data_IF_220017111801
#
_entry.id   IF_220017111801
#
_cell.length_a   1.000
_cell.length_b   1.000
_cell.length_c   1.000
_cell.angle_alpha   90.00
_cell.angle_beta   90.00
_cell.angle_gamma   90.00
#
_symmetry.space_group_name_H-M   'P 1'
#
loop_
_entity.id
_entity.type
_entity.pdbx_description
1 polymer ?
#
# COMPACT_ATOMS: atom_id res chain seq x y z
N UNK A 1 6.02 31.65 -50.17
CA UNK A 1 5.10 31.51 -49.01
C UNK A 1 6.43 30.68 -48.12
N UNK A 2 6.92 31.04 -47.06
CA UNK A 2 7.85 30.10 -46.05
C UNK A 2 6.37 29.54 -44.90
N UNK A 3 6.07 28.26 -44.96
CA UNK A 3 5.74 27.53 -43.94
C UNK A 3 6.16 28.05 -42.51
N UNK A 4 5.85 28.82 -41.82
CA UNK A 4 6.88 28.13 -40.37
C UNK A 4 5.49 27.56 -39.68
N UNK A 5 6.28 26.08 -39.58
CA UNK A 5 5.74 25.25 -38.40
C UNK A 5 5.65 25.76 -37.08
N UNK A 6 4.68 25.95 -36.59
CA UNK A 6 4.43 26.29 -35.51
C UNK A 6 4.37 24.91 -34.34
N UNK A 7 5.52 25.05 -33.38
CA UNK A 7 5.47 23.46 -32.99
C UNK A 7 4.13 23.33 -31.87
N UNK A 8 3.31 21.79 -32.03
CA UNK A 8 2.57 21.47 -30.98
C UNK A 8 2.65 21.88 -29.80
N UNK A 9 2.06 22.87 -29.20
CA UNK A 9 2.44 23.08 -27.53
C UNK A 9 2.24 21.65 -26.96
N UNK A 10 3.20 20.82 -26.58
CA UNK A 10 3.11 19.45 -25.81
C UNK A 10 1.99 19.77 -24.50
N UNK A 11 0.77 19.91 -24.18
CA UNK A 11 0.36 20.01 -22.92
C UNK A 11 1.02 19.64 -22.23
N UNK A 12 1.54 20.62 -20.89
CA UNK A 12 2.09 19.97 -19.29
C UNK A 12 1.65 20.55 -18.55
N UNK A 13 1.53 19.32 -17.82
CA UNK A 13 1.49 19.42 -16.64
C UNK A 13 2.31 20.09 -15.41
N UNK A 14 2.69 21.51 -15.34
CA UNK A 14 3.23 22.80 -14.60
C UNK A 14 3.65 22.42 -13.35
N UNK A 15 2.25 21.71 -12.57
CA UNK A 15 2.81 21.28 -11.04
C UNK A 15 2.19 20.27 -10.89
N UNK A 16 2.89 19.36 -9.94
CA UNK A 16 2.52 17.97 -9.42
C UNK A 16 3.05 17.92 -7.96
N UNK A 17 1.83 17.46 -7.20
CA UNK A 17 2.18 17.07 -5.64
C UNK A 17 1.21 16.03 -5.16
N UNK A 18 1.95 15.79 -3.81
CA UNK A 18 1.46 14.80 -3.15
C UNK A 18 0.71 15.36 -1.75
N UNK A 19 -0.27 14.99 -1.05
CA UNK A 19 -0.26 15.00 0.29
C UNK A 19 -1.01 13.73 1.19
N UNK A 20 -0.99 13.33 2.52
CA UNK A 20 0.87 14.08 3.37
C UNK A 20 1.70 13.88 2.61
N UNK A 21 2.72 14.41 2.94
CA UNK A 21 4.26 14.50 2.88
C UNK A 21 4.97 12.53 2.95
N UNK A 22 4.31 12.50 4.33
CA UNK A 22 5.11 10.83 4.61
C UNK A 22 3.71 10.36 4.44
N UNK A 23 2.82 9.55 3.57
CA UNK A 23 1.66 8.95 3.63
C UNK A 23 2.04 7.40 4.57
N UNK A 24 0.73 6.92 5.28
CA UNK A 24 0.81 5.98 5.83
C UNK A 24 -0.02 4.67 5.31
N UNK A 25 0.45 3.53 5.00
CA UNK A 25 -0.84 2.37 4.29
C UNK A 25 -2.05 2.66 5.68
N UNK A 26 -3.33 2.75 4.48
CA UNK A 26 -4.56 3.39 5.25
C UNK A 26 -5.14 4.63 5.24
N UNK A 27 -4.19 5.31 5.02
CA UNK A 27 -4.38 6.89 4.65
C UNK A 27 -5.01 6.85 3.25
N UNK A 28 -5.83 7.77 3.08
CA UNK A 28 -6.12 9.03 1.64
C UNK A 28 -4.77 10.00 1.93
N UNK A 29 -4.65 9.17 -0.22
CA UNK A 29 -3.41 10.41 -0.70
C UNK A 29 -4.37 11.32 -1.35
N UNK A 30 -3.72 12.77 -1.46
CA UNK A 30 -4.63 13.14 -2.42
C UNK A 30 -3.44 13.64 -3.34
N UNK A 31 -3.30 13.72 -4.85
CA UNK A 31 -2.66 13.93 -5.95
C UNK A 31 -2.98 15.25 -6.20
N UNK A 32 -2.47 16.04 -6.86
CA UNK A 32 -3.68 17.29 -7.35
C UNK A 32 -2.22 18.03 -8.19
N UNK A 33 -2.27 18.43 -8.54
CA UNK A 33 -1.92 19.90 -9.63
C UNK A 33 -2.17 20.87 -10.89
N UNK A 34 -1.47 21.49 -11.53
CA UNK A 34 -2.10 22.09 -12.78
C UNK A 34 -1.67 21.71 -14.23
N UNK A 35 -2.75 21.62 -15.11
CA UNK A 35 -2.46 21.61 -16.48
C UNK A 35 -3.30 22.65 -17.02
N UNK A 36 -3.45 22.52 -18.72
CA UNK A 36 -4.09 22.98 -19.33
C UNK A 36 -5.69 23.10 -18.68
N UNK A 37 -6.73 24.17 -19.11
CA UNK A 37 -7.98 23.88 -18.61
C UNK A 37 -8.72 23.39 -19.73
N UNK A 38 -9.47 21.99 -19.41
CA UNK A 38 -10.36 21.27 -19.58
C UNK A 38 -9.28 19.81 -19.99
N UNK A 39 -8.16 19.59 -19.69
CA UNK A 39 -6.80 18.92 -20.18
C UNK A 39 -7.45 17.94 -19.41
N UNK A 40 -6.94 16.51 -20.35
CA UNK A 40 -7.29 15.14 -19.54
C UNK A 40 -5.87 14.57 -19.50
N UNK A 41 -5.06 14.42 -18.01
CA UNK A 41 -4.17 14.02 -17.77
C UNK A 41 -4.11 12.76 -17.21
N UNK A 42 -3.02 11.79 -17.93
CA UNK A 42 -2.53 10.32 -17.61
C UNK A 42 -1.55 10.32 -16.56
N UNK A 43 -2.44 10.42 -15.13
CA UNK A 43 -1.53 9.85 -13.95
C UNK A 43 -1.02 8.62 -13.87
N UNK A 44 0.24 8.27 -14.24
CA UNK A 44 0.51 6.97 -13.85
C UNK A 44 1.51 6.28 -12.25
N UNK A 45 1.37 5.53 -11.71
CA UNK A 45 1.45 4.64 -10.81
C UNK A 45 2.60 3.37 -11.05
N UNK A 46 4.25 3.78 -10.83
CA UNK A 46 4.92 2.44 -11.19
C UNK A 46 5.36 1.74 -9.55
N UNK A 47 5.20 0.98 -9.65
CA UNK A 47 6.19 0.18 -8.64
C UNK A 47 6.70 -1.03 -8.99
N UNK A 48 8.00 -1.42 -8.18
CA UNK A 48 8.29 -2.85 -8.23
C UNK A 48 7.56 -3.80 -6.40
N UNK A 49 7.90 -4.89 -7.08
CA UNK A 49 7.66 -6.26 -5.44
C UNK A 49 8.73 -7.04 -6.67
N UNK A 50 9.44 -7.12 -5.53
CA UNK A 50 10.27 -8.89 -5.51
C UNK A 50 9.30 -9.95 -4.82
N UNK A 51 8.81 -10.78 -4.67
CA UNK A 51 8.01 -12.16 -4.89
C UNK A 51 8.82 -13.45 -4.85
N UNK A 52 9.30 -14.24 -3.75
CA UNK A 52 9.89 -15.13 -3.84
C UNK A 52 9.40 -16.27 -4.28
N UNK A 53 9.97 -17.13 -4.51
CA UNK A 53 9.61 -18.51 -5.41
C UNK A 53 9.92 -19.69 -4.48
N UNK A 54 8.04 -20.78 -4.61
CA UNK A 54 7.92 -21.80 -4.00
C UNK A 54 7.63 -22.76 -4.62
N UNK A 55 8.65 -23.91 -4.71
CA UNK A 55 8.07 -24.80 -6.03
C UNK A 55 8.37 -24.68 -7.45
N UNK A 56 9.08 -24.09 -7.86
CA UNK A 56 9.41 -22.88 -8.91
C UNK A 56 8.15 -22.15 -9.69
N UNK A 57 7.66 -21.73 -8.49
CA UNK A 57 6.23 -20.98 -8.52
C UNK A 57 6.12 -19.36 -7.80
N UNK A 58 5.55 -18.59 -8.07
CA UNK A 58 5.66 -17.20 -7.85
C UNK A 58 4.33 -16.81 -7.39
N UNK A 59 3.88 -16.31 -6.38
CA UNK A 59 2.37 -15.51 -6.37
C UNK A 59 2.74 -14.22 -5.53
N UNK A 60 2.01 -12.89 -6.21
CA UNK A 60 1.69 -11.80 -5.27
C UNK A 60 0.29 -11.70 -5.43
N UNK A 61 -0.53 -11.09 -4.21
CA UNK A 61 -1.65 -10.92 -4.15
C UNK A 61 -2.05 -9.66 -3.67
N UNK A 62 -3.13 -8.69 -4.30
CA UNK A 62 -3.50 -7.37 -3.90
C UNK A 62 -4.82 -7.41 -3.56
N UNK A 63 -5.42 -7.47 -2.28
CA UNK A 63 -6.98 -7.47 -1.94
C UNK A 63 -7.34 -6.01 -2.11
N UNK A 64 -8.66 -5.67 -2.55
CA UNK A 64 -9.39 -4.53 -2.27
C UNK A 64 -9.24 -3.56 -2.98
N UNK A 65 -8.36 -3.10 -4.37
CA UNK A 65 -7.83 -2.53 -5.12
C UNK A 65 -9.02 -2.06 -5.27
N UNK A 66 -9.19 -0.29 -5.39
CA UNK A 66 -9.92 0.71 -5.83
C UNK A 66 -9.64 1.14 -7.01
N UNK A 67 -10.39 0.96 -8.20
CA UNK A 67 -10.09 1.36 -9.66
C UNK A 67 -11.12 2.54 -10.19
N UNK A 68 -10.55 3.82 -9.80
CA UNK A 68 -11.39 5.08 -10.13
C UNK A 68 -11.95 5.15 -11.54
N UNK A 69 -13.43 5.84 -11.40
CA UNK A 69 -13.93 6.05 -12.77
C UNK A 69 -12.92 6.77 -13.84
N UNK A 70 -13.17 6.74 -15.10
CA UNK A 70 -12.89 7.30 -16.20
C UNK A 70 -11.77 5.77 -17.20
N UNK A 71 -10.75 6.14 -17.49
CA UNK A 71 -10.10 5.56 -18.78
C UNK A 71 -8.94 4.99 -17.49
N UNK A 72 -9.02 3.51 -17.42
CA UNK A 72 -7.71 3.30 -16.46
C UNK A 72 -7.11 2.03 -17.39
N UNK A 73 -5.53 1.95 -17.20
CA UNK A 73 -4.55 0.85 -17.56
C UNK A 73 -3.83 0.40 -16.41
N UNK A 74 -3.50 -1.20 -16.68
CA UNK A 74 -3.32 -1.68 -16.18
C UNK A 74 -2.11 -2.65 -16.54
N UNK A 75 -1.00 -3.00 -16.32
CA UNK A 75 0.28 -3.59 -16.69
C UNK A 75 0.99 -3.92 -15.55
N UNK A 76 1.66 -5.49 -16.04
CA UNK A 76 2.56 -6.32 -15.03
C UNK A 76 3.42 -6.78 -16.16
N UNK A 77 4.80 -6.35 -15.72
CA UNK A 77 5.48 -6.95 -16.19
C UNK A 77 6.58 -8.09 -14.77
N UNK A 78 6.84 -8.91 -15.88
CA UNK A 78 7.61 -10.26 -14.92
C UNK A 78 9.22 -10.17 -14.86
N UNK A 79 9.94 -10.27 -14.52
CA UNK A 79 11.34 -10.58 -14.55
C UNK A 79 11.52 -12.03 -14.32
N UNK A 80 12.76 -12.52 -14.92
CA UNK A 80 13.10 -13.81 -14.52
C UNK A 80 11.69 -15.19 -14.09
N UNK A 81 10.92 -15.08 -14.99
CA UNK A 81 9.69 -15.89 -15.60
C UNK A 81 9.62 -16.70 -16.82
N UNK A 82 9.18 -17.66 -16.41
CA UNK A 82 8.60 -18.44 -17.77
C UNK A 82 7.15 -18.10 -18.32
N UNK A 83 6.11 -18.16 -17.45
CA UNK A 83 4.80 -17.19 -17.45
C UNK A 83 4.54 -16.09 -16.46
N UNK A 84 3.33 -15.14 -16.77
CA UNK A 84 2.77 -14.30 -15.63
C UNK A 84 0.99 -14.40 -16.12
N UNK A 85 0.59 -14.61 -14.88
CA UNK A 85 -0.58 -14.57 -14.73
C UNK A 85 -1.32 -13.34 -14.38
N UNK A 86 -1.73 -12.38 -14.74
CA UNK A 86 -2.98 -11.78 -14.05
C UNK A 86 -4.20 -12.12 -13.72
N UNK A 87 -4.41 -12.32 -12.55
CA UNK A 87 -6.00 -13.10 -12.15
C UNK A 87 -6.99 -12.00 -11.40
N UNK A 88 -8.04 -11.53 -11.97
CA UNK A 88 -8.87 -10.27 -11.45
C UNK A 88 -9.79 -10.49 -10.87
N UNK A 89 -10.99 -10.65 -9.91
CA UNK A 89 -12.17 -10.86 -9.11
C UNK A 89 -13.23 -9.93 -9.13
N UNK A 90 -14.20 -10.18 -9.88
CA UNK A 90 -15.15 -9.83 -9.69
C UNK A 90 -16.52 -9.94 -9.20
N UNK A 91 -17.14 -11.07 -9.88
CA UNK A 91 -18.10 -12.12 -9.92
C UNK A 91 -17.20 -13.46 -9.62
N UNK A 92 -16.68 -13.83 -10.55
CA UNK A 92 -15.82 -14.83 -11.03
C UNK A 92 -14.35 -14.73 -11.18
N UNK A 93 -13.54 -15.69 -11.52
CA UNK A 93 -12.36 -15.21 -11.65
C UNK A 93 -12.40 -15.05 -13.09
N UNK A 94 -11.52 -13.83 -13.40
CA UNK A 94 -10.98 -13.65 -14.60
C UNK A 94 -9.18 -13.48 -15.06
N UNK A 95 -9.19 -14.39 -16.31
CA UNK A 95 -7.35 -14.72 -16.20
C UNK A 95 -6.63 -13.88 -17.31
N UNK A 96 -5.46 -13.45 -17.37
CA UNK A 96 -5.00 -12.98 -18.47
C UNK A 96 -3.82 -13.81 -18.11
N UNK A 97 -3.03 -14.21 -19.51
CA UNK A 97 -1.71 -14.88 -19.25
C UNK A 97 -0.57 -13.91 -20.45
N UNK A 98 0.57 -14.12 -19.82
CA UNK A 98 1.68 -14.26 -21.48
C UNK A 98 2.51 -15.09 -21.05
N UNK A 99 3.67 -15.77 -21.92
CA UNK A 99 4.62 -16.76 -22.11
C UNK A 99 5.91 -15.69 -22.05
N UNK A 100 6.58 -15.62 -21.61
CA UNK A 100 7.92 -14.75 -20.99
C UNK A 100 8.65 -15.44 -22.88
N UNK A 101 9.13 -14.40 -23.06
CA UNK A 101 10.20 -13.96 -24.19
C UNK A 101 11.73 -13.71 -23.53
N UNK A 102 12.73 -14.63 -23.25
CA UNK A 102 14.20 -14.37 -22.61
C UNK A 102 14.09 -13.86 -21.13
N UNK A 103 13.14 -14.81 -20.40
CA UNK A 103 12.97 -14.77 -19.06
C UNK A 103 11.96 -13.06 -18.92
N UNK A 104 11.18 -12.73 -19.82
CA UNK A 104 10.24 -11.63 -19.34
C UNK A 104 8.82 -11.93 -19.75
N UNK A 105 8.17 -11.29 -19.69
CA UNK A 105 6.47 -12.21 -19.82
C UNK A 105 6.20 -10.44 -18.70
N UNK A 106 5.00 -10.06 -20.11
CA UNK A 106 4.25 -8.77 -19.98
C UNK A 106 2.40 -8.71 -20.25
N UNK A 107 1.75 -9.06 -18.92
CA UNK A 107 0.46 -8.66 -19.39
C UNK A 107 -0.25 -6.94 -19.34
N UNK A 108 -1.19 -6.92 -20.32
CA UNK A 108 -1.44 -5.68 -20.50
C UNK A 108 -3.16 -5.65 -20.56
N UNK A 109 -3.78 -4.64 -20.00
CA UNK A 109 -4.88 -4.51 -20.27
C UNK A 109 -5.33 -2.52 -20.23
N UNK A 110 -5.89 -2.26 -21.29
CA UNK A 110 -6.36 -1.15 -21.26
C UNK A 110 -7.84 -1.18 -20.79
N UNK A 111 -8.85 0.03 -20.57
CA UNK A 111 -10.39 0.25 -20.02
C UNK A 111 -10.69 -1.02 -19.04
N UNK A 112 -9.85 -0.99 -17.95
CA UNK A 112 -10.02 -1.76 -16.66
C UNK A 112 -11.04 -1.08 -16.53
N UNK A 113 -12.20 -1.28 -16.13
CA UNK A 113 -13.46 -0.79 -15.37
C UNK A 113 -13.22 -0.49 -13.95
N UNK A 114 -14.09 0.41 -13.50
CA UNK A 114 -14.47 1.04 -11.87
C UNK A 114 -14.61 -0.01 -11.17
N UNK A 115 -14.60 -0.21 -9.62
CA UNK A 115 -14.99 -0.97 -9.01
C UNK A 115 -13.33 -1.67 -8.07
N UNK A 116 -14.05 -2.65 -7.33
CA UNK A 116 -13.00 -2.64 -6.06
C UNK A 116 -12.43 -4.45 -6.74
N UNK A 117 -11.53 -4.78 -6.97
CA UNK A 117 -10.72 -6.13 -7.52
C UNK A 117 -9.65 -6.60 -6.27
N UNK A 118 -10.04 -8.23 -5.51
CA UNK A 118 -9.09 -8.63 -5.49
C UNK A 118 -8.06 -9.22 -6.93
N UNK A 119 -7.01 -9.01 -6.56
CA UNK A 119 -5.59 -9.03 -8.09
C UNK A 119 -4.55 -10.15 -7.47
N UNK A 120 -4.58 -11.64 -8.42
CA UNK A 120 -3.45 -12.27 -8.50
C UNK A 120 -2.63 -12.45 -9.82
N UNK A 121 -1.18 -12.09 -8.78
CA UNK A 121 -0.46 -11.97 -9.88
C UNK A 121 0.94 -13.38 -9.57
N UNK A 122 0.73 -14.44 -10.75
CA UNK A 122 1.27 -15.83 -10.37
C UNK A 122 1.72 -16.18 -11.94
N UNK A 123 2.84 -17.26 -11.29
CA UNK A 123 3.32 -17.90 -13.00
C UNK A 123 4.26 -18.92 -12.35
N UNK A 124 5.40 -19.57 -13.39
CA UNK A 124 6.42 -20.40 -13.30
C UNK A 124 7.62 -18.96 -13.49
N UNK A 125 8.29 -19.40 -12.69
CA UNK A 125 9.88 -18.80 -12.41
C UNK A 125 10.67 -19.79 -13.38
N UNK A 126 11.88 -18.78 -13.87
CA UNK A 126 13.02 -19.50 -14.70
C UNK A 126 13.36 -20.43 -13.56
N UNK A 127 14.34 -21.38 -14.06
CA UNK A 127 14.70 -22.51 -13.35
C UNK A 127 15.73 -22.16 -12.37
N UNK A 128 15.99 -22.68 -11.26
CA UNK A 128 17.00 -21.92 -10.07
C UNK A 128 16.86 -21.06 -9.64
N UNK A 129 15.88 -20.00 -10.06
CA UNK A 129 15.47 -18.82 -9.15
C UNK A 129 14.72 -18.89 -8.10
N UNK A 130 15.17 -17.66 -7.39
CA UNK A 130 14.17 -17.65 -5.57
C UNK A 130 13.53 -16.57 -5.30
N UNK A 131 13.57 -15.75 -6.37
CA UNK A 131 12.82 -14.38 -6.32
C UNK A 131 12.58 -14.26 -7.89
N UNK A 132 11.67 -13.71 -8.03
CA UNK A 132 10.92 -13.01 -9.53
C UNK A 132 10.92 -11.72 -9.28
N UNK A 133 10.94 -10.47 -9.79
CA UNK A 133 10.74 -8.97 -9.70
C UNK A 133 9.17 -8.84 -10.71
N UNK A 134 8.62 -8.25 -10.39
CA UNK A 134 7.37 -7.96 -10.63
C UNK A 134 7.35 -6.15 -10.66
N UNK A 135 7.48 -5.53 -11.77
CA UNK A 135 6.93 -4.19 -12.43
C UNK A 135 5.37 -4.18 -12.41
N UNK A 136 4.71 -2.86 -11.75
CA UNK A 136 3.24 -3.19 -11.80
C UNK A 136 3.22 -1.35 -12.14
N UNK A 137 2.64 -1.13 -13.24
CA UNK A 137 2.09 0.35 -13.55
C UNK A 137 0.56 0.04 -13.45
N UNK A 138 0.20 0.85 -13.19
CA UNK A 138 -1.29 1.26 -13.54
C UNK A 138 -1.92 3.25 -13.68
N UNK A 139 -2.34 3.25 -14.39
CA UNK A 139 -3.22 4.67 -14.97
C UNK A 139 -4.08 4.98 -15.27
N UNK A 140 -4.46 6.05 -14.41
CA UNK A 140 -5.97 6.63 -15.06
C UNK A 140 -6.45 8.17 -15.21
N UNK A 141 -6.85 8.06 -16.06
CA UNK A 141 -7.09 9.69 -16.57
C UNK A 141 -7.85 10.47 -15.74
N UNK A 142 -7.91 11.64 -15.39
CA UNK A 142 -8.19 13.00 -14.81
C UNK A 142 -8.52 13.76 -15.86
N UNK A 143 -9.25 14.51 -15.11
CA UNK A 143 -9.65 15.92 -16.03
C UNK A 143 -9.06 17.26 -15.05
N UNK A 144 -8.42 17.93 -16.13
CA UNK A 144 -8.47 19.32 -15.37
C UNK A 144 -10.05 20.26 -15.17
N UNK A 145 -9.82 21.00 -14.13
CA UNK A 145 -11.42 21.93 -14.38
C UNK A 145 -10.77 23.29 -15.42
N UNK A 146 -11.96 24.38 -15.23
CA UNK A 146 -11.62 25.59 -16.23
C UNK A 146 -10.88 26.62 -16.01
N UNK A 147 -9.69 26.29 -14.58
CA UNK A 147 -8.91 26.55 -14.25
C UNK A 147 -7.45 25.89 -15.00
N UNK A 148 -7.37 24.67 -14.91
CA UNK A 148 -6.08 24.01 -15.00
C UNK A 148 -6.13 22.96 -14.31
N UNK A 149 -6.57 23.05 -12.91
CA UNK A 149 -6.17 22.21 -11.94
C UNK A 149 -6.98 21.07 -11.68
N UNK A 150 -6.24 20.19 -10.83
CA UNK A 150 -6.90 18.60 -10.90
C UNK A 150 -6.19 18.42 -9.61
N UNK A 151 -7.60 17.51 -8.77
CA UNK A 151 -7.38 17.01 -7.66
C UNK A 151 -7.86 15.24 -7.64
N UNK A 152 -7.28 14.77 -6.71
CA UNK A 152 -8.05 12.84 -7.20
C UNK A 152 -7.27 12.64 -5.77
N UNK A 153 -8.10 11.71 -5.10
CA UNK A 153 -7.98 11.06 -3.72
C UNK A 153 -7.58 9.23 -4.11
N UNK A 154 -7.10 8.84 -3.25
CA UNK A 154 -6.72 7.74 -3.47
C UNK A 154 -6.69 7.33 -2.11
N UNK A 155 -7.09 6.14 -1.28
CA UNK A 155 -7.21 4.69 -0.50
C UNK A 155 -6.04 4.35 -0.89
N UNK A 156 -4.77 4.28 0.35
CA UNK A 156 -4.28 3.01 0.32
C UNK A 156 -3.97 2.02 1.28
N UNK A 157 -5.17 1.60 1.79
CA UNK A 157 -5.52 0.60 2.87
C UNK A 157 -5.07 -1.00 2.00
N UNK A 158 -5.71 -0.74 0.77
CA UNK A 158 -4.91 -2.13 -0.22
C UNK A 158 -3.62 -2.52 -0.51
N UNK A 159 -2.78 -1.04 -0.17
CA UNK A 159 -1.31 -0.87 -1.31
C UNK A 159 -0.48 -1.26 -0.39
N UNK A 160 0.65 -1.82 -0.46
CA UNK A 160 1.87 -2.41 0.12
C UNK A 160 2.54 -1.03 0.48
N UNK A 161 2.99 -1.16 1.66
CA UNK A 161 4.25 -0.32 2.02
C UNK A 161 5.23 -0.41 0.91
N UNK A 162 5.99 0.81 0.61
CA UNK A 162 7.10 0.46 -0.53
C UNK A 162 7.41 1.72 -1.28
N UNK A 163 8.06 2.13 -2.15
CA UNK A 163 8.38 3.24 -2.87
C UNK A 163 7.81 3.28 -4.43
N UNK A 164 6.88 4.42 -4.61
CA UNK A 164 6.22 4.46 -5.66
C UNK A 164 6.76 5.28 -6.84
N UNK A 165 6.96 5.11 -8.18
CA UNK A 165 7.18 6.24 -9.18
C UNK A 165 6.00 7.06 -9.50
N UNK A 166 5.60 7.88 -9.43
CA UNK A 166 4.08 8.68 -9.90
C UNK A 166 4.84 9.68 -11.47
N UNK A 167 3.74 10.09 -12.10
CA UNK A 167 4.25 10.50 -13.29
C UNK A 167 2.68 11.15 -13.69
N UNK A 168 3.06 12.61 -14.27
CA UNK A 168 1.99 13.11 -14.63
C UNK A 168 2.42 13.81 -15.58
N UNK A 169 1.75 13.89 -16.92
CA UNK A 169 2.78 14.36 -18.34
C UNK A 169 4.02 14.52 -18.34
N UNK A 170 5.38 15.17 -18.14
CA UNK A 170 6.70 14.93 -17.89
C UNK A 170 6.76 15.00 -16.83
N UNK A 171 6.50 15.21 -15.53
CA UNK A 171 6.59 15.68 -14.21
C UNK A 171 6.37 13.83 -13.87
N UNK A 172 7.68 13.54 -12.90
CA UNK A 172 7.68 12.71 -11.67
C UNK A 172 8.14 12.95 -10.62
N UNK A 173 6.99 12.43 -9.76
CA UNK A 173 7.67 12.29 -8.29
C UNK A 173 7.67 11.22 -7.57
N UNK A 174 8.31 11.00 -6.31
CA UNK A 174 8.73 9.68 -5.83
C UNK A 174 7.58 9.72 -4.51
N UNK A 175 6.98 8.59 -4.48
CA UNK A 175 6.14 8.68 -3.06
C UNK A 175 6.65 7.79 -2.46
N UNK A 176 7.09 7.59 -0.68
CA UNK A 176 7.08 6.23 0.13
C UNK A 176 5.98 6.47 0.56
N UNK A 177 5.26 5.11 0.59
CA UNK A 177 4.19 4.85 1.64
C UNK A 177 4.91 3.73 2.87
N UNK A 178 4.48 4.79 4.00
CA UNK A 178 5.10 4.36 5.02
C UNK A 178 4.23 2.71 5.93
N UNK A 179 4.55 1.84 6.15
CA UNK A 179 4.15 0.81 6.83
C UNK A 179 3.16 1.46 7.98
N UNK A 180 1.86 1.57 8.48
CA UNK A 180 1.23 2.14 9.65
C UNK A 180 2.30 1.18 11.11
N UNK A 181 2.25 2.56 12.04
CA UNK A 181 2.88 2.04 13.37
C UNK A 181 2.43 1.32 13.77
N UNK A 182 2.66 -0.36 13.95
CA UNK A 182 2.49 -1.40 15.28
C UNK A 182 1.87 -0.46 15.81
N UNK A 183 0.42 -0.44 16.25
CA UNK A 183 -0.30 0.39 17.69
C UNK A 183 -0.12 -0.61 18.41
N UNK A 184 1.13 -1.35 19.24
CA UNK A 184 1.14 -2.59 20.26
C UNK A 184 0.41 -1.57 21.12
N UNK A 185 -0.53 -2.31 21.55
CA UNK A 185 -1.93 -2.45 22.79
C UNK A 185 -0.65 -2.22 23.65
N UNK A 186 -1.00 -1.45 24.16
CA UNK A 186 -0.35 -1.24 25.86
C UNK A 186 -0.34 -2.47 26.29
N UNK A 187 0.46 -3.10 27.01
CA UNK A 187 0.95 -4.45 27.38
C UNK A 187 0.29 -4.15 29.46
N UNK A 188 -1.43 -3.77 29.58
CA UNK A 188 -1.49 -3.77 30.88
C UNK A 188 -1.09 -5.08 31.64
N UNK A 189 -0.59 -4.61 32.71
CA UNK A 189 -0.74 -5.79 34.15
C UNK A 189 -2.14 -6.46 34.19
N UNK A 190 -2.15 -7.42 34.46
CA UNK A 190 -3.86 -8.00 34.99
C UNK A 190 -4.12 -7.38 36.31
N UNK A 191 -3.67 -6.79 36.71
CA UNK A 191 -4.34 -6.24 37.98
C UNK A 191 -4.60 -4.70 38.19
N UNK A 192 -4.03 -3.88 36.51
CA UNK A 192 -4.47 -2.55 36.46
C UNK A 192 -5.75 -2.28 35.78
N UNK A 193 -6.78 -2.71 36.62
CA UNK A 193 -8.19 -2.08 35.84
C UNK A 193 -8.65 -0.89 34.96
N UNK A 194 -7.99 -0.08 35.87
CA UNK A 194 -8.45 0.56 34.88
C UNK A 194 -7.36 1.52 33.92
N UNK A 195 -6.39 0.67 33.51
CA UNK A 195 -5.25 0.88 32.43
C UNK A 195 -5.19 2.29 32.60
N UNK A 196 -4.43 2.64 33.61
CA UNK A 196 -3.65 3.96 33.96
C UNK A 196 -2.32 3.62 34.33
N UNK A 197 -1.53 2.64 34.24
CA UNK A 197 -0.48 2.26 34.38
C UNK A 197 -0.09 2.21 35.75
N UNK A 198 -0.61 2.45 36.96
CA UNK A 198 -0.39 2.65 37.90
C UNK A 198 -1.36 1.98 39.22
N UNK A 199 -0.41 0.78 39.52
CA UNK A 199 -1.26 -0.07 40.82
C UNK A 199 -1.71 0.74 41.55
N UNK A 200 -2.72 0.60 42.25
CA UNK A 200 -3.73 0.96 43.08
C UNK A 200 -3.76 0.16 44.02
N UNK A 201 -4.01 0.58 45.54
CA UNK A 201 -4.62 -0.36 46.35
C UNK A 201 -5.46 -1.32 46.14
N UNK A 202 -6.58 -1.04 45.57
CA UNK A 202 -7.92 -1.93 45.05
C UNK A 202 -7.04 -3.02 44.14
N UNK A 203 -5.99 -2.50 43.47
CA UNK A 203 -5.56 -3.56 42.32
C UNK A 203 -4.24 -4.72 43.41
N UNK A 204 -3.31 -3.60 44.17
CA UNK A 204 -2.98 -4.35 44.56
C UNK A 204 -3.63 -5.90 45.62
N UNK A 205 -4.84 -5.33 46.15
CA UNK A 205 -5.45 -5.87 47.14
C UNK A 205 -6.36 -7.40 46.25
N UNK A 206 -6.40 -7.34 45.28
CA UNK A 206 -6.71 -8.19 44.16
C UNK A 206 -5.80 -9.33 43.58
N UNK A 207 -4.25 -8.45 43.43
CA UNK A 207 -3.11 -9.68 43.68
C UNK A 207 -2.85 -10.26 44.23
N UNK A 208 -3.20 -9.36 45.75
CA UNK A 208 -3.13 -10.47 47.14
C UNK A 208 -3.93 -11.40 47.34
N UNK A 209 -4.96 -11.36 47.42
CA UNK A 209 -5.82 -12.30 47.09
C UNK A 209 -5.43 -13.25 46.20
N UNK A 210 -5.19 -13.19 45.12
CA UNK A 210 -4.84 -14.04 43.92
C UNK A 210 -3.05 -15.11 44.66
N UNK A 211 -2.80 -14.59 45.13
CA UNK A 211 -1.56 -14.95 45.68
C UNK A 211 -2.23 -16.21 46.73
N UNK A 212 -2.61 -15.77 47.33
CA UNK A 212 -3.30 -16.56 48.92
C UNK A 212 -4.16 -17.37 47.98
N UNK A 213 -4.77 -17.76 47.12
CA UNK A 213 -5.48 -18.66 46.60
C UNK A 213 -4.36 -19.30 45.52
N UNK A 214 -3.50 -19.36 45.36
CA UNK A 214 -2.26 -19.96 44.01
C UNK A 214 -2.52 -19.36 42.83
N UNK A 215 -3.27 -18.29 42.69
CA UNK A 215 -3.58 -17.59 41.43
C UNK A 215 -2.51 -16.84 40.86
N UNK A 216 -1.95 -16.42 42.03
CA UNK A 216 -0.70 -15.73 41.47
C UNK A 216 1.04 -15.94 42.46
N UNK A 217 2.00 -16.53 41.40
CA UNK A 217 3.49 -16.57 42.21
C UNK A 217 3.89 -15.46 42.86
N UNK A 218 4.86 -15.72 43.91
CA UNK A 218 5.16 -14.83 44.78
C UNK A 218 6.17 -13.59 43.91
N UNK A 219 6.70 -14.44 42.89
CA UNK A 219 7.89 -13.45 41.95
C UNK A 219 6.92 -12.04 41.27
N UNK A 220 5.64 -12.57 40.91
CA UNK A 220 4.48 -11.41 40.28
C UNK A 220 3.86 -10.90 41.36
N UNK A 221 3.86 -11.10 42.49
CA UNK A 221 3.09 -10.78 44.04
C UNK A 221 4.89 -9.35 43.87
N UNK A 222 6.01 -10.16 43.97
CA UNK A 222 6.46 -9.10 44.64
C UNK A 222 6.79 -7.67 43.64
N UNK A 223 7.10 -8.08 41.92
CA UNK A 223 7.02 -7.01 41.11
C UNK A 223 5.51 -6.00 41.06
N UNK A 224 4.42 -6.92 41.86
CA UNK A 224 2.60 -6.06 41.56
C UNK A 224 3.50 -5.23 42.75
N UNK A 225 3.77 -4.95 43.99
CA UNK A 225 4.14 -4.69 45.17
C UNK A 225 4.89 -3.69 44.73
N UNK A 226 6.29 -3.92 43.77
CA UNK A 226 7.29 -2.86 43.62
C UNK A 226 6.50 -1.20 42.81
N UNK A 227 5.69 -1.74 41.81
CA UNK A 227 5.04 -1.15 41.49
C UNK A 227 3.75 0.09 41.95
N UNK A 228 3.18 -0.63 43.07
CA UNK A 228 2.45 0.05 43.62
C UNK A 228 2.91 0.50 44.84
N UNK A 229 4.35 0.60 45.44
CA UNK A 229 5.45 0.84 46.39
C UNK A 229 6.29 2.19 45.25
N UNK A 230 6.52 2.19 44.16
CA UNK A 230 6.99 3.40 43.56
C UNK A 230 6.05 4.16 43.39
N UNK A 231 4.25 4.13 43.03
CA UNK A 231 3.70 5.34 42.74
C UNK A 231 3.61 5.89 41.22
N UNK A 232 5.07 5.01 40.44
CA UNK A 232 5.49 5.39 38.93
C UNK A 232 4.61 4.59 37.96
N UNK A 233 4.20 4.99 36.70
CA UNK A 233 3.75 4.26 35.65
C UNK A 233 4.74 2.91 35.36
N UNK A 234 4.43 1.75 35.29
CA UNK A 234 4.90 0.65 35.27
C UNK A 234 4.79 0.65 33.71
N UNK A 235 5.98 0.09 32.72
CA UNK A 235 6.34 0.27 31.38
C UNK A 235 7.20 -0.75 31.34
#
# INVERSE_FOLDING_TARGET
MIAVAIPLSSAAVTELSVYPDYPVVGEDIKINGTAQPDESIDITVSFNQTVNVSDGTYKYRIDDVEIPDGSNTFQVKGENVKDLNVRVKILFWITRSADAESGVATVSQSNVPSGNYDIIIDGQAENGESTVNLTIDASSSIKADTQGYFEETYATNSIPPGIFELSAGEINEIITLYEEPVVIPPEYNEYDANQNYIIEIGELSAGIDDFFTGHLSINKLSQLIDYFLSGDKYY
#
